data_IF_782656790245
#
_entry.id   IF_782656790245
#
_cell.length_a   1.000
_cell.length_b   1.000
_cell.length_c   1.000
_cell.angle_alpha   90.00
_cell.angle_beta   90.00
_cell.angle_gamma   90.00
#
_symmetry.space_group_name_H-M   'P 1'
#
loop_
_entity.id
_entity.type
_entity.pdbx_description
1 polymer ?
#
# COMPACT_ATOMS: atom_id res chain seq x y z
N UNK A 1 18.52 45.24 2.84
CA UNK A 1 17.04 44.24 3.78
C UNK A 1 17.05 43.04 2.83
N UNK A 2 16.50 41.67 3.48
CA UNK A 2 16.67 40.86 3.35
C UNK A 2 15.12 40.79 1.85
N UNK A 3 15.35 40.45 1.07
CA UNK A 3 14.32 39.87 -0.08
C UNK A 3 13.21 39.19 0.57
N UNK A 4 12.12 39.57 0.62
CA UNK A 4 10.94 38.20 0.59
C UNK A 4 11.07 37.52 -0.97
N UNK A 5 11.42 35.89 -0.59
CA UNK A 5 11.31 35.54 -1.39
C UNK A 5 11.00 33.54 -0.91
N UNK A 6 10.19 33.29 -1.48
CA UNK A 6 9.68 31.50 -1.08
C UNK A 6 11.11 30.41 -0.86
N UNK A 7 11.44 30.16 -0.03
CA UNK A 7 12.76 29.05 0.25
C UNK A 7 13.27 28.65 -1.11
N UNK A 8 13.80 28.94 -1.42
CA UNK A 8 14.56 27.94 -2.45
C UNK A 8 14.69 26.64 -2.27
N UNK A 9 15.50 26.27 -1.57
CA UNK A 9 16.41 25.06 -0.53
C UNK A 9 15.11 23.97 -0.50
N UNK A 10 13.84 24.84 -0.55
CA UNK A 10 12.37 23.58 -0.11
C UNK A 10 12.07 22.34 -1.15
N UNK A 11 12.64 21.25 -0.08
CA UNK A 11 12.63 20.03 -1.35
C UNK A 11 11.35 19.58 -1.04
N UNK A 12 10.90 18.58 -2.37
CA UNK A 12 9.67 18.66 -2.67
C UNK A 12 9.25 17.68 -1.25
N UNK A 13 7.97 17.75 -1.19
CA UNK A 13 7.16 16.40 -0.29
C UNK A 13 7.79 15.07 -0.45
N UNK A 14 7.98 14.68 0.34
CA UNK A 14 7.54 12.69 0.24
C UNK A 14 6.96 12.46 0.20
N UNK A 15 6.55 11.48 -1.36
CA UNK A 15 5.63 10.36 -1.91
C UNK A 15 5.76 9.29 -1.53
N UNK A 16 4.36 8.35 -0.88
CA UNK A 16 4.61 7.14 -1.00
C UNK A 16 4.48 6.25 -2.12
N UNK A 17 4.78 4.95 -2.14
CA UNK A 17 5.29 4.24 -2.99
C UNK A 17 3.78 4.14 -4.17
N UNK A 18 2.75 4.26 -3.77
CA UNK A 18 1.48 4.15 -4.73
C UNK A 18 1.22 5.93 -5.16
N UNK A 19 1.88 6.58 -4.78
CA UNK A 19 1.44 8.18 -5.30
C UNK A 19 1.39 8.22 -6.70
N UNK A 20 0.20 8.79 -7.02
CA UNK A 20 0.13 8.78 -8.55
C UNK A 20 -0.63 7.60 -9.63
N UNK A 21 -0.28 6.14 -8.57
CA UNK A 21 -0.69 5.14 -9.68
C UNK A 21 -2.23 4.79 -9.05
N UNK A 22 -3.06 4.62 -9.94
CA UNK A 22 -3.92 4.03 -9.69
C UNK A 22 -4.17 2.62 -9.57
N UNK A 23 -5.07 2.33 -8.13
CA UNK A 23 -5.52 0.90 -7.43
C UNK A 23 -6.52 0.55 -7.70
N UNK A 24 -6.21 -0.61 -8.74
CA UNK A 24 -7.63 -1.62 -8.85
C UNK A 24 -7.99 -2.91 -7.85
N UNK A 25 -8.86 -3.54 -7.83
CA UNK A 25 -9.06 -4.69 -6.98
C UNK A 25 -9.19 -5.62 -7.74
N UNK A 26 -8.68 -5.65 -9.12
CA UNK A 26 -8.63 -6.79 -10.20
C UNK A 26 -6.85 -6.72 -9.83
N UNK A 27 -6.34 -6.32 -9.24
CA UNK A 27 -4.55 -6.80 -9.41
C UNK A 27 -4.53 -7.42 -8.17
N UNK A 28 -4.81 -8.45 -8.39
CA UNK A 28 -4.77 -9.12 -6.52
C UNK A 28 -3.03 -9.28 -6.44
N UNK A 29 -2.71 -9.43 -7.23
CA UNK A 29 -0.62 -9.02 -7.32
C UNK A 29 -0.62 -7.96 -6.30
N UNK A 30 -0.96 -6.77 -6.70
CA UNK A 30 -0.38 -5.64 -6.11
C UNK A 30 -0.79 -5.71 -4.59
N UNK A 31 -2.22 -5.98 -4.18
CA UNK A 31 -2.95 -6.09 -3.18
C UNK A 31 -2.55 -7.12 -2.02
N UNK A 32 -2.18 -8.18 -2.55
CA UNK A 32 -1.70 -9.19 -1.94
C UNK A 32 -0.07 -8.49 -1.04
N UNK A 33 0.62 -7.71 -1.73
CA UNK A 33 1.26 -7.17 -0.96
C UNK A 33 1.11 -6.86 0.49
N UNK A 34 0.43 -5.78 1.02
CA UNK A 34 -0.69 -5.20 2.02
C UNK A 34 -0.95 -6.14 3.01
N UNK A 35 -1.01 -7.35 2.63
CA UNK A 35 -1.93 -8.60 3.65
C UNK A 35 -0.55 -9.19 4.47
N UNK A 36 -0.24 -9.90 5.80
CA UNK A 36 0.06 -11.13 6.33
C UNK A 36 -0.31 -12.10 5.38
N UNK A 37 0.72 -12.55 5.25
CA UNK A 37 1.10 -14.30 4.93
C UNK A 37 0.07 -15.69 5.30
N UNK A 38 0.15 -15.23 6.88
CA UNK A 38 0.02 -16.12 7.20
C UNK A 38 -1.82 -15.94 8.04
N UNK A 39 -2.12 -14.92 7.97
CA UNK A 39 -3.45 -14.26 8.60
C UNK A 39 -4.37 -13.94 7.48
N UNK A 40 -3.95 -13.71 6.62
CA UNK A 40 -4.72 -12.35 5.63
C UNK A 40 -5.14 -10.90 6.08
N UNK A 41 -4.72 -10.60 7.34
CA UNK A 41 -4.29 -9.24 8.12
C UNK A 41 -3.74 -8.32 7.33
N UNK A 42 -4.60 -7.23 7.12
CA UNK A 42 -3.88 -6.31 6.44
C UNK A 42 -3.18 -5.38 7.07
N UNK A 43 -2.53 -5.06 6.58
CA UNK A 43 -1.05 -4.25 7.13
C UNK A 43 -1.55 -2.68 7.60
N UNK A 44 -1.66 -2.13 8.73
CA UNK A 44 -1.63 -0.80 8.88
C UNK A 44 -0.72 0.24 8.38
N UNK A 45 -1.00 1.23 8.30
CA UNK A 45 -0.09 2.60 7.90
C UNK A 45 1.15 2.71 8.14
N UNK A 46 1.50 2.18 9.80
CA UNK A 46 3.09 2.28 10.37
C UNK A 46 3.75 0.88 9.49
N UNK A 47 3.54 0.44 8.99
CA UNK A 47 3.77 -0.78 8.39
C UNK A 47 3.95 -0.58 6.75
N UNK A 48 2.95 -0.22 5.95
CA UNK A 48 2.64 0.21 5.00
C UNK A 48 3.56 1.24 4.35
N UNK A 49 3.69 2.11 4.74
CA UNK A 49 4.02 3.11 4.52
C UNK A 49 3.45 4.48 3.55
N UNK A 50 1.98 4.30 3.36
CA UNK A 50 1.52 4.42 2.54
C UNK A 50 0.87 5.90 3.00
N UNK A 51 0.05 6.85 1.98
CA UNK A 51 -0.45 7.97 2.59
C UNK A 51 -2.02 7.40 2.84
N UNK A 52 -2.47 8.33 3.60
CA UNK A 52 -4.06 8.37 4.09
C UNK A 52 -5.23 8.05 2.96
N UNK A 53 -4.84 8.34 1.75
CA UNK A 53 -5.45 8.39 0.78
C UNK A 53 -6.03 7.02 0.00
N UNK A 54 -4.09 6.54 0.23
CA UNK A 54 -4.29 5.41 -0.81
C UNK A 54 -4.33 4.32 0.30
N UNK A 55 -3.63 4.38 1.56
CA UNK A 55 -4.46 3.18 2.60
C UNK A 55 -5.78 3.50 2.35
N UNK A 56 -6.72 3.86 2.35
CA UNK A 56 -8.02 3.61 1.86
C UNK A 56 -8.45 3.05 0.69
N UNK A 57 -7.57 3.85 -0.07
CA UNK A 57 -7.92 2.71 -1.77
C UNK A 57 -7.92 1.57 -1.69
N UNK A 58 -6.11 0.87 -0.68
CA UNK A 58 -5.87 -0.30 -1.10
C UNK A 58 -6.93 -1.05 0.07
N UNK A 59 -7.34 -0.43 1.19
CA UNK A 59 -8.62 -1.15 2.01
C UNK A 59 -9.60 -1.72 1.28
N UNK A 60 -10.07 -0.46 0.52
CA UNK A 60 -11.11 -0.70 -0.09
C UNK A 60 -11.10 -1.67 -1.29
N UNK A 61 -10.17 -1.95 -1.98
CA UNK A 61 -9.72 -2.65 -2.74
C UNK A 61 -9.77 -3.84 -2.60
N UNK A 62 -9.02 -4.85 -1.35
CA UNK A 62 -8.92 -5.54 -0.76
C UNK A 62 -10.05 -6.14 -0.50
N UNK A 63 -10.90 -5.44 0.17
CA UNK A 63 -12.48 -5.71 0.87
C UNK A 63 -13.15 -5.93 -0.70
N UNK A 64 -13.24 -5.33 -1.37
CA UNK A 64 -13.87 -5.91 -3.18
C UNK A 64 -13.12 -6.83 -3.64
N UNK A 65 -12.34 -7.28 -3.48
CA UNK A 65 -11.54 -8.56 -3.92
C UNK A 65 -11.86 -9.60 -3.38
N UNK A 66 -11.78 -9.46 -2.14
CA UNK A 66 -12.41 -10.16 -0.87
C UNK A 66 -13.85 -11.11 -1.06
N UNK A 67 -14.51 -9.84 -1.15
CA UNK A 67 -15.82 -10.34 -1.05
C UNK A 67 -16.67 -11.14 -2.88
N UNK A 68 -15.79 -10.31 -4.09
CA UNK A 68 -15.90 -11.05 -5.03
C UNK A 68 -15.09 -12.01 -5.80
N UNK A 69 -14.40 -12.65 -4.49
CA UNK A 69 -13.60 -14.18 -4.86
C UNK A 69 -12.72 -13.91 -5.45
N UNK A 70 -12.03 -12.84 -5.73
CA UNK A 70 -11.08 -12.64 -6.53
C UNK A 70 -9.45 -12.93 -5.69
N UNK A 71 -9.62 -12.59 -4.41
CA UNK A 71 -8.55 -12.92 -3.11
C UNK A 71 -8.60 -13.31 -1.93
N UNK A 72 -8.50 -14.51 -1.63
CA UNK A 72 -8.70 -14.63 -0.26
C UNK A 72 -8.53 -14.34 1.06
N UNK A 73 -9.39 -14.32 2.09
CA UNK A 73 -9.26 -13.57 3.20
C UNK A 73 -8.27 -13.62 4.58
N UNK A 74 -8.38 -15.55 4.69
CA UNK A 74 -7.63 -16.06 5.83
C UNK A 74 -6.09 -16.26 5.77
N UNK A 75 -5.76 -15.64 4.27
CA UNK A 75 -4.49 -16.54 3.79
C UNK A 75 -3.38 -15.59 2.47
N UNK A 76 -2.51 -15.47 2.07
CA UNK A 76 -1.91 -14.99 1.04
C UNK A 76 -1.83 -16.08 0.04
N UNK A 77 -2.07 -15.96 -1.18
CA UNK A 77 -2.34 -16.97 -2.20
C UNK A 77 -0.76 -17.24 -2.38
N UNK A 78 -0.21 -18.22 -2.16
CA UNK A 78 0.81 -19.03 -2.22
C UNK A 78 1.87 -18.45 -3.65
N UNK A 79 1.47 -18.35 -4.58
CA UNK A 79 1.83 -17.53 -6.29
C UNK A 79 2.34 -16.09 -5.87
N UNK A 80 2.11 -15.39 -4.93
CA UNK A 80 2.39 -14.47 -4.61
C UNK A 80 3.20 -14.30 -3.39
N UNK A 81 4.22 -15.36 -2.87
CA UNK A 81 4.88 -15.32 -1.54
C UNK A 81 6.10 -15.23 -1.69
N UNK A 82 6.36 -14.96 -2.72
CA UNK A 82 7.74 -14.73 -3.65
C UNK A 82 7.89 -13.35 -4.07
N UNK A 83 7.29 -12.39 -4.12
CA UNK A 83 7.12 -11.19 -4.80
C UNK A 83 8.25 -10.37 -3.29
N UNK A 84 8.45 -9.54 -3.74
CA UNK A 84 9.39 -8.40 -3.59
C UNK A 84 8.53 -8.15 -2.19
N UNK A 85 8.91 -8.06 -0.87
CA UNK A 85 8.38 -7.46 0.50
C UNK A 85 8.53 -6.01 0.42
N UNK A 86 7.59 -5.21 0.39
CA UNK A 86 7.56 -4.04 0.54
C UNK A 86 7.23 -3.21 1.96
N UNK A 87 6.29 -3.87 2.18
CA UNK A 87 6.46 -4.63 4.22
C UNK A 87 7.85 -4.38 4.94
N UNK A 88 8.20 -3.68 5.98
CA UNK A 88 9.50 -3.45 6.29
C UNK A 88 9.04 -4.44 7.37
N UNK A 89 8.60 -6.06 7.85
CA UNK A 89 7.86 -6.72 8.53
C UNK A 89 8.62 -7.62 9.09
N UNK A 90 10.02 -7.88 10.07
CA UNK A 90 10.47 -9.23 11.04
C UNK A 90 9.35 -9.84 11.18
N UNK A 91 9.08 -10.93 11.17
CA UNK A 91 8.40 -12.08 11.60
C UNK A 91 9.57 -12.81 13.36
#
# INVERSE_FOLDING_TARGET
>A
QPVEMENPYKEPPKKCILCGINVDYKNVQLLSQFVSPYTGCIYGRHITGLCDKKQKEITKAIKRAQVLGFMPVMFKNPSFLTDPKICNIKY
#
